data_IF_466840336210
#
_entry.id   IF_466840336210
#
_cell.length_a   1.000
_cell.length_b   1.000
_cell.length_c   1.000
_cell.angle_alpha   90.00
_cell.angle_beta   90.00
_cell.angle_gamma   90.00
#
_symmetry.space_group_name_H-M   'P 1'
#
loop_
_entity.id
_entity.type
_entity.pdbx_description
1 polymer ?
#
# COMPACT_ATOMS: atom_id res chain seq x y z
N UNK A 1 -25.65 -14.20 3.61
CA UNK A 1 -24.57 -13.94 4.32
C UNK A 1 -23.27 -13.98 2.67
N UNK A 2 -22.95 -12.62 2.78
CA UNK A 2 -22.21 -12.20 1.58
C UNK A 2 -21.07 -12.34 1.83
N UNK A 3 -19.72 -13.34 1.27
CA UNK A 3 -19.06 -13.72 1.44
C UNK A 3 -17.98 -12.01 1.09
N UNK A 4 -17.78 -10.89 1.63
CA UNK A 4 -16.50 -10.00 1.20
C UNK A 4 -14.96 -10.95 0.74
N UNK A 5 -14.71 -11.24 -0.39
CA UNK A 5 -13.54 -11.41 -0.59
C UNK A 5 -12.31 -10.34 -0.04
N UNK A 6 -11.43 -11.02 1.21
CA UNK A 6 -10.40 -10.35 1.58
C UNK A 6 -9.51 -10.30 0.53
N UNK A 7 -8.75 -9.66 0.24
CA UNK A 7 -6.99 -9.38 -0.54
C UNK A 7 -6.12 -10.06 0.41
N UNK A 8 -5.48 -10.95 -0.05
CA UNK A 8 -4.66 -11.42 1.14
C UNK A 8 -3.31 -10.68 0.88
N UNK A 9 -2.90 -9.86 -0.04
CA UNK A 9 -1.43 -9.24 -0.52
C UNK A 9 -1.67 -7.96 -1.17
N UNK A 10 -0.63 -7.44 -1.46
CA UNK A 10 -0.65 -5.96 -2.31
C UNK A 10 -1.50 -6.14 -3.76
N UNK A 11 -0.70 -7.25 -4.38
CA UNK A 11 -0.78 -7.38 -5.88
C UNK A 11 -2.08 -8.17 -6.24
N UNK A 12 -2.57 -8.91 -5.51
CA UNK A 12 -4.16 -9.65 -5.78
C UNK A 12 -5.19 -8.40 -5.07
N UNK A 13 -4.68 -6.84 -4.60
CA UNK A 13 -5.46 -5.80 -4.35
C UNK A 13 -5.78 -5.06 -5.37
N UNK A 14 -4.10 -4.89 -5.95
CA UNK A 14 -4.30 -4.05 -7.53
C UNK A 14 -4.94 -5.00 -8.56
N UNK A 15 -4.78 -6.81 -9.07
CA UNK A 15 -5.55 -6.89 -9.73
C UNK A 15 -6.91 -6.95 -9.84
N UNK A 16 -7.60 -7.05 -8.83
CA UNK A 16 -9.31 -7.44 -8.57
C UNK A 16 -9.42 -5.47 -8.72
N UNK A 17 -8.44 -4.10 -8.35
CA UNK A 17 -8.81 -3.14 -8.85
C UNK A 17 -8.86 -2.52 -9.99
N UNK A 18 -8.32 -3.09 -11.00
CA UNK A 18 -8.19 -2.87 -11.92
C UNK A 18 -9.42 -3.79 -12.64
N UNK A 19 -9.63 -5.11 -12.07
CA UNK A 19 -10.73 -6.34 -12.56
C UNK A 19 -11.93 -5.23 -12.65
N UNK A 20 -12.52 -4.49 -11.41
CA UNK A 20 -13.43 -3.64 -11.40
C UNK A 20 -13.68 -2.66 -12.04
N UNK A 21 -12.26 -1.58 -12.31
CA UNK A 21 -12.64 -0.45 -13.52
C UNK A 21 -12.62 -1.04 -14.77
N UNK A 22 -12.56 -2.12 -14.84
CA UNK A 22 -12.79 -2.95 -16.58
C UNK A 22 -14.56 -2.86 -16.69
N UNK A 23 -14.84 -3.64 -15.52
CA UNK A 23 -15.92 -3.67 -14.88
C UNK A 23 -16.75 -2.64 -15.33
N UNK A 24 -16.87 -1.53 -14.71
CA UNK A 24 -17.42 -0.45 -14.62
C UNK A 24 -17.44 0.31 -16.16
N UNK A 25 -16.02 0.35 -16.91
CA UNK A 25 -15.75 0.92 -17.39
C UNK A 25 -16.62 0.27 -18.88
N UNK A 26 -16.82 -1.03 -18.71
CA UNK A 26 -17.18 -1.97 -19.78
C UNK A 26 -18.69 -1.24 -20.16
N UNK A 27 -19.63 -0.81 -19.11
CA UNK A 27 -20.66 -0.45 -19.10
C UNK A 27 -21.70 -1.42 -19.22
N UNK A 28 -21.55 -2.69 -18.97
CA UNK A 28 -22.19 -4.29 -18.88
C UNK A 28 -22.75 -4.53 -17.51
N UNK A 29 -22.52 -3.45 -16.84
CA UNK A 29 -22.94 -3.41 -15.36
C UNK A 29 -24.52 -3.05 -15.33
N UNK A 30 -25.35 -3.64 -14.24
CA UNK A 30 -26.46 -2.93 -13.91
C UNK A 30 -25.71 -2.14 -12.83
N UNK A 31 -27.14 -0.61 -12.60
CA UNK A 31 -27.02 -0.02 -11.89
C UNK A 31 -26.45 -0.64 -9.99
N UNK A 32 -27.19 -1.42 -10.06
CA UNK A 32 -26.65 -2.11 -8.34
C UNK A 32 -25.41 -2.79 -8.49
N UNK A 33 -25.39 -3.27 -9.58
CA UNK A 33 -24.14 -3.90 -9.95
C UNK A 33 -23.16 -3.20 -10.03
N UNK A 34 -23.16 -1.75 -9.88
CA UNK A 34 -21.94 -0.55 -10.41
C UNK A 34 -21.76 0.05 -9.25
N UNK A 35 -22.99 0.07 -8.27
CA UNK A 35 -22.76 0.46 -6.76
C UNK A 35 -21.53 -0.44 -5.82
N UNK A 36 -22.36 -2.05 -6.34
CA UNK A 36 -21.49 -2.72 -5.66
C UNK A 36 -19.45 -2.63 -5.45
N UNK A 37 -19.48 -2.79 -7.47
CA UNK A 37 -18.29 -2.50 -7.71
C UNK A 37 -17.68 -1.40 -7.03
N UNK A 38 -17.96 -0.55 -7.30
CA UNK A 38 -17.51 0.72 -6.63
C UNK A 38 -16.88 0.60 -5.51
N UNK A 39 -17.94 0.19 -4.72
CA UNK A 39 -18.24 -0.13 -3.32
C UNK A 39 -16.54 -0.72 -2.48
N UNK A 40 -16.70 -1.77 -3.69
CA UNK A 40 -15.72 -2.85 -3.92
C UNK A 40 -14.43 -2.07 -3.69
N UNK A 41 -14.61 -1.59 -4.71
CA UNK A 41 -13.10 -0.47 -4.98
C UNK A 41 -12.54 0.47 -4.10
N UNK A 42 -13.05 1.26 -3.63
CA UNK A 42 -13.56 2.05 -2.53
C UNK A 42 -12.38 1.60 -1.14
N UNK A 43 -12.90 -0.10 -0.58
CA UNK A 43 -12.55 -0.76 0.46
C UNK A 43 -10.83 -1.26 -0.10
N UNK A 44 -10.48 -1.66 -1.54
CA UNK A 44 -9.38 -2.23 -1.93
C UNK A 44 -8.63 -1.22 -1.97
N UNK A 45 -8.80 0.23 -2.86
CA UNK A 45 -8.06 1.34 -2.59
C UNK A 45 -7.58 1.82 -1.69
N UNK A 46 -7.98 1.69 -0.49
CA UNK A 46 -8.15 2.15 1.07
C UNK A 46 -7.08 1.00 2.24
N UNK A 47 -7.07 -0.05 1.80
CA UNK A 47 -6.11 -1.41 1.52
C UNK A 47 -4.77 -0.98 0.91
N UNK A 48 -4.93 -0.71 -0.09
CA UNK A 48 -3.40 -0.31 -0.84
C UNK A 48 -2.88 0.45 -0.45
N UNK A 49 -3.43 1.84 0.00
CA UNK A 49 -3.12 3.28 0.68
C UNK A 49 -2.22 2.95 1.76
N UNK A 50 -2.89 2.16 2.61
CA UNK A 50 -2.72 1.65 3.86
C UNK A 50 -0.82 0.10 3.68
N UNK A 51 -1.38 0.00 2.79
CA UNK A 51 -0.18 -1.03 2.61
C UNK A 51 1.60 -0.23 2.21
N UNK A 52 0.78 0.97 1.32
CA UNK A 52 1.60 1.84 0.65
C UNK A 52 2.33 2.13 2.00
N UNK A 53 1.60 3.04 2.74
CA UNK A 53 2.15 3.79 3.83
C UNK A 53 2.95 2.85 4.67
N UNK A 54 2.41 1.79 5.45
CA UNK A 54 3.19 0.76 6.14
C UNK A 54 4.76 0.57 5.55
N UNK A 55 4.70 0.48 3.94
CA UNK A 55 5.95 -0.07 3.37
C UNK A 55 6.60 1.32 3.39
N UNK A 56 6.28 2.46 3.14
CA UNK A 56 7.34 4.03 3.11
C UNK A 56 7.98 3.95 4.91
N UNK A 57 7.25 3.98 5.65
CA UNK A 57 7.28 4.26 7.34
C UNK A 57 7.98 3.02 7.42
N UNK A 58 8.52 1.86 7.00
CA UNK A 58 9.77 0.81 6.92
C UNK A 58 10.70 1.07 6.14
N UNK A 59 10.80 1.81 5.35
CA UNK A 59 11.81 2.68 4.18
C UNK A 59 12.84 3.85 4.88
N UNK A 60 11.90 4.91 5.54
CA UNK A 60 11.85 5.65 6.67
C UNK A 60 12.50 5.53 7.36
N UNK A 61 12.59 4.56 8.52
CA UNK A 61 13.05 3.83 9.56
C UNK A 61 13.94 3.10 9.58
N UNK A 62 14.40 2.21 8.39
CA UNK A 62 15.72 1.88 7.45
C UNK A 62 16.71 2.66 7.30
N UNK A 63 16.77 4.08 6.55
CA UNK A 63 17.26 4.76 6.37
C UNK A 63 17.57 6.11 7.50
N UNK A 64 17.13 6.24 8.20
CA UNK A 64 17.17 7.04 9.38
C UNK A 64 18.33 6.05 10.01
N UNK A 65 17.99 5.02 10.24
CA UNK A 65 19.19 4.13 11.45
C UNK A 65 20.28 4.16 10.20
N UNK A 66 20.15 3.95 8.81
CA UNK A 66 21.57 4.02 8.21
C UNK A 66 22.25 5.52 8.37
N UNK A 67 21.72 6.13 8.13
CA UNK A 67 22.38 7.94 8.81
C UNK A 67 22.96 7.87 10.07
N UNK A 68 21.87 7.49 10.79
CA UNK A 68 22.65 7.47 11.97
C UNK A 68 23.90 6.51 12.74
N UNK A 69 23.96 5.64 11.87
CA UNK A 69 25.08 4.67 11.83
C UNK A 69 26.50 5.27 11.17
N UNK A 70 26.18 6.10 10.14
CA UNK A 70 27.13 7.03 9.61
C UNK A 70 27.85 7.97 10.59
N UNK A 71 26.68 8.81 11.64
CA UNK A 71 27.01 9.63 12.60
C UNK A 71 27.78 9.07 13.69
N UNK A 72 27.82 8.23 14.30
CA UNK A 72 28.22 7.36 15.31
C UNK A 72 29.71 6.98 15.31
N UNK A 73 29.71 6.74 13.74
CA UNK A 73 31.40 6.27 13.39
C UNK A 73 32.46 6.90 13.64
N UNK A 74 32.10 8.53 13.47
CA UNK A 74 33.22 9.67 13.38
C UNK A 74 33.06 10.45 14.70
N UNK A 75 33.33 10.17 15.08
CA UNK A 75 33.39 11.24 16.59
C UNK A 75 34.47 10.86 17.48
N UNK A 76 35.54 9.09 17.20
CA UNK A 76 36.27 8.73 18.01
C UNK A 76 37.69 9.15 17.01
N UNK A 77 38.32 9.78 16.87
CA UNK A 77 39.25 10.35 15.79
C UNK A 77 40.27 11.40 16.25
N UNK A 78 39.92 11.89 17.12
CA UNK A 78 40.43 13.48 17.23
C UNK A 78 40.71 13.08 18.89
N UNK A 79 41.91 12.66 19.29
CA UNK A 79 42.75 13.15 20.54
C UNK A 79 44.49 12.92 20.16
N UNK A 80 44.37 13.64 19.95
CA UNK A 80 45.96 13.08 19.48
C UNK A 80 46.62 14.43 19.49
N UNK A 81 47.02 14.46 20.56
CA UNK A 81 48.06 16.00 20.74
C UNK A 81 47.29 17.29 20.73
#
# INVERSE_FOLDING_TARGET
>A
MSQVKKHKDFESAIDRLEEITDLLESGDTTLEESIKLYSEGLEIAGFCNRKLSEAEKKIKVVTQNNESLIEEDFEQGEKLS
#
